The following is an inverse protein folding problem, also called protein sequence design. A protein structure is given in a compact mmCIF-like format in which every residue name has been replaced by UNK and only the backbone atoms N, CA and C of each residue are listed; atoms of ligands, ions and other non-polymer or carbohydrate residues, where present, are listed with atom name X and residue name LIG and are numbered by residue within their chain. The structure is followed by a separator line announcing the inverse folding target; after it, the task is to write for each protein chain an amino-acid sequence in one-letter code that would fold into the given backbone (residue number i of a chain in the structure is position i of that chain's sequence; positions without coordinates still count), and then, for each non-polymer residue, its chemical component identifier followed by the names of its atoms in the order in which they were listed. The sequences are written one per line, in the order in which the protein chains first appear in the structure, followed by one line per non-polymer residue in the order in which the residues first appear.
data_IF_354398144991
#
_entry.id   IF_354398144991
#
_cell.length_a   1.000
_cell.length_b   1.000
_cell.length_c   1.000
_cell.angle_alpha   90.00
_cell.angle_beta   90.00
_cell.angle_gamma   90.00
#
_symmetry.space_group_name_H-M   'P 1'
#
loop_
_entity.id
_entity.type
_entity.pdbx_description
1 polymer ?
#
# COMPACT_ATOMS: atom_id res chain seq x y z
N UNK A 1 -15.79 22.32 22.61
CA UNK A 1 -13.92 22.36 23.29
C UNK A 1 -13.45 21.28 23.70
N UNK A 2 -13.61 20.11 23.01
CA UNK A 2 -13.06 18.43 23.18
C UNK A 2 -11.97 18.71 22.31
N UNK A 3 -11.41 19.12 21.33
CA UNK A 3 -10.74 18.45 19.46
C UNK A 3 -9.16 19.21 20.38
N UNK A 4 -8.67 20.15 21.24
CA UNK A 4 -7.97 20.70 21.50
C UNK A 4 -6.60 19.47 21.96
N UNK A 5 -7.31 18.68 22.62
CA UNK A 5 -6.65 17.42 23.40
C UNK A 5 -6.04 16.37 22.86
N UNK A 6 -6.56 16.41 20.97
CA UNK A 6 -6.54 15.15 20.35
C UNK A 6 -5.34 15.74 19.63
N UNK A 7 -4.39 16.67 19.41
CA UNK A 7 -3.25 17.00 18.61
C UNK A 7 -2.25 17.21 19.58
N UNK A 8 -1.86 16.86 21.05
CA UNK A 8 -0.60 16.89 21.86
C UNK A 8 -0.58 15.15 21.83
N UNK A 9 -1.72 14.48 21.50
CA UNK A 9 -1.43 13.00 21.55
C UNK A 9 -1.21 12.76 19.92
N UNK A 10 -0.50 12.90 19.00
CA UNK A 10 -0.13 12.47 17.94
C UNK A 10 0.27 10.57 18.30
N UNK A 11 -0.60 9.67 17.50
CA UNK A 11 -0.37 8.64 17.63
C UNK A 11 1.27 8.40 16.92
N UNK A 12 1.59 7.39 17.81
CA UNK A 12 3.15 7.54 17.64
C UNK A 12 3.58 6.46 16.23
N UNK A 13 1.86 5.97 15.42
CA UNK A 13 1.88 5.47 14.28
C UNK A 13 2.04 6.57 13.48
N UNK A 14 1.45 7.94 13.58
CA UNK A 14 1.37 8.78 12.24
C UNK A 14 2.87 9.32 12.54
N UNK A 15 3.25 10.03 13.84
CA UNK A 15 4.80 9.71 13.81
C UNK A 15 5.12 9.13 13.27
N UNK A 16 5.62 7.74 12.91
CA UNK A 16 6.60 6.66 12.08
C UNK A 16 6.14 7.05 10.75
N UNK A 17 4.81 7.23 10.11
CA UNK A 17 5.22 7.98 9.07
C UNK A 17 6.14 9.12 8.93
N UNK A 18 5.61 9.99 9.70
CA UNK A 18 6.25 11.18 8.88
C UNK A 18 7.90 11.23 9.84
N UNK A 19 8.17 10.25 10.29
CA UNK A 19 9.71 9.89 10.41
C UNK A 19 10.42 9.34 8.93
N UNK A 20 9.61 8.15 8.83
CA UNK A 20 10.26 7.42 7.76
C UNK A 20 10.35 8.92 6.31
N UNK A 21 8.86 9.34 6.18
CA UNK A 21 8.98 10.08 4.49
C UNK A 21 10.42 11.07 5.21
N UNK A 22 10.37 12.07 6.19
CA UNK A 22 11.55 12.78 6.06
C UNK A 22 12.42 12.11 5.92
N UNK A 23 13.06 10.97 6.70
CA UNK A 23 14.21 9.84 6.05
C UNK A 23 14.31 9.77 4.56
N UNK A 24 13.35 9.57 3.95
CA UNK A 24 13.20 9.34 2.56
C UNK A 24 13.01 10.42 1.67
N UNK A 25 12.69 11.68 2.12
CA UNK A 25 13.35 12.55 1.48
C UNK A 25 14.62 13.53 1.47
N UNK A 26 14.83 12.95 3.25
CA UNK A 26 16.79 13.03 3.35
C UNK A 26 17.20 12.23 2.86
N UNK A 27 17.25 11.03 2.45
CA UNK A 27 18.22 9.97 1.08
C UNK A 27 17.73 10.18 -0.33
N UNK A 28 16.69 10.93 -0.53
CA UNK A 28 16.76 11.41 -2.06
C UNK A 28 18.12 12.55 -2.30
N UNK A 29 18.35 13.15 -0.99
CA UNK A 29 18.80 14.54 -1.33
C UNK A 29 20.20 13.12 -1.10
N UNK A 30 20.90 12.91 -0.56
CA UNK A 30 21.86 12.37 0.00
C UNK A 30 22.77 11.56 -0.43
N UNK A 31 21.91 10.39 -0.95
CA UNK A 31 22.15 8.63 -1.56
C UNK A 31 22.95 8.59 -2.82
N UNK A 32 22.71 9.88 -4.37
CA UNK A 32 23.25 9.44 -4.82
C UNK A 32 24.00 8.57 -5.16
N UNK A 33 25.02 8.79 -4.89
CA UNK A 33 25.95 7.91 -4.88
C UNK A 33 27.09 6.76 -4.47
N UNK A 34 26.07 6.22 -3.27
CA UNK A 34 25.87 5.21 -2.88
C UNK A 34 24.79 4.04 -2.56
N UNK A 35 25.21 3.20 -3.33
CA UNK A 35 24.87 2.21 -3.60
C UNK A 35 23.35 1.50 -2.97
N UNK A 36 23.74 1.57 -1.58
CA UNK A 36 22.45 0.64 -1.00
C UNK A 36 21.46 1.49 -0.65
N UNK A 37 22.14 3.48 -0.35
CA UNK A 37 21.35 4.12 -0.58
C UNK A 37 19.93 4.39 -1.43
N UNK A 38 20.30 4.17 -2.78
CA UNK A 38 19.51 4.14 -3.69
C UNK A 38 18.61 3.18 -3.48
N UNK A 39 18.43 2.45 -2.80
CA UNK A 39 17.46 1.66 -2.33
C UNK A 39 15.87 2.60 -1.59
N UNK A 40 16.50 3.99 -0.86
CA UNK A 40 16.04 4.77 0.07
C UNK A 40 15.29 6.10 -0.78
N UNK A 41 15.66 5.87 -2.29
CA UNK A 41 15.73 7.53 -2.69
C UNK A 41 14.28 7.43 -3.47
N UNK A 42 13.52 8.55 -3.54
CA UNK A 42 12.18 8.46 -4.10
C UNK A 42 12.54 8.50 -5.65
N UNK A 43 13.68 9.52 -6.56
CA UNK A 43 13.53 9.39 -7.35
C UNK A 43 13.32 7.92 -8.49
N UNK A 44 13.73 6.83 -7.59
CA UNK A 44 13.66 5.27 -8.59
C UNK A 44 12.56 4.89 -8.56
N UNK A 45 11.91 3.99 -9.66
CA UNK A 45 11.19 3.49 -9.46
C UNK A 45 11.40 1.85 -9.19
N UNK A 46 10.84 1.01 -8.44
CA UNK A 46 11.07 0.22 -8.00
C UNK A 46 12.11 -0.79 -7.10
N UNK A 47 11.62 0.51 -6.06
CA UNK A 47 13.22 0.24 -4.52
C UNK A 47 11.97 0.49 -3.74
N UNK A 48 12.69 0.70 -2.57
CA UNK A 48 12.55 0.74 -1.08
C UNK A 48 11.57 2.47 -0.98
N UNK A 49 11.73 3.55 -1.43
CA UNK A 49 10.79 4.27 -1.37
C UNK A 49 9.70 4.32 -1.81
N UNK A 50 9.59 3.80 -3.17
CA UNK A 50 8.21 3.42 -4.38
C UNK A 50 7.50 2.90 -3.59
N UNK A 51 8.32 1.79 -3.03
CA UNK A 51 7.22 0.99 -1.89
C UNK A 51 6.90 0.98 -0.71
N UNK A 52 7.77 1.79 -0.22
CA UNK A 52 6.92 2.20 1.19
C UNK A 52 5.62 3.82 0.73
N UNK A 53 5.53 4.30 -0.31
CA UNK A 53 5.27 5.24 -1.01
C UNK A 53 3.87 4.45 -1.49
N UNK A 54 4.07 3.46 -2.20
CA UNK A 54 2.43 2.75 -2.54
C UNK A 54 1.88 2.12 -1.14
N UNK A 55 2.42 1.98 -0.64
CA UNK A 55 1.91 0.84 0.80
C UNK A 55 1.43 1.77 1.38
N UNK A 56 2.07 3.29 1.83
CA UNK A 56 1.57 4.31 2.77
C UNK A 56 -0.17 4.73 1.91
N UNK A 57 0.23 4.91 0.32
CA UNK A 57 -1.23 4.72 -0.18
C UNK A 57 -2.08 4.28 -0.17
N UNK A 58 -1.94 2.75 0.23
CA UNK A 58 -2.69 1.69 0.60
C UNK A 58 -3.41 1.52 2.37
N UNK A 59 -2.33 1.62 2.98
CA UNK A 59 -2.91 2.24 4.15
C UNK A 59 -3.80 3.39 4.38
N UNK A 60 -3.73 4.36 3.68
CA UNK A 60 -4.87 5.64 3.82
C UNK A 60 -5.76 4.79 3.19
N UNK A 61 -5.97 4.30 2.45
CA UNK A 61 -7.24 3.55 1.49
C UNK A 61 -8.20 2.81 2.41
N UNK A 62 -7.23 2.04 3.84
CA UNK A 62 -8.02 1.17 4.20
C UNK A 62 -8.46 2.41 5.34
N UNK A 63 -7.90 3.32 6.11
CA UNK A 63 -8.68 4.11 6.61
C UNK A 63 -9.82 4.72 6.34
N UNK A 64 -9.98 5.18 5.25
CA UNK A 64 -10.95 5.63 4.31
C UNK A 64 -11.91 4.47 3.70
N UNK A 65 -11.63 3.33 3.57
CA UNK A 65 -12.90 2.01 3.77
C UNK A 65 -13.43 2.00 5.30
N UNK A 66 -12.42 2.19 6.29
CA UNK A 66 -13.58 1.83 7.34
C UNK A 66 -14.03 3.33 7.85
N UNK A 67 -14.02 4.71 7.32
CA UNK A 67 -15.13 5.74 6.88
C UNK A 67 -16.68 5.13 6.21
N UNK A 68 -16.16 4.17 5.35
CA UNK A 68 -17.23 3.14 4.77
C UNK A 68 -17.78 2.86 5.30
N UNK A 69 -17.17 1.93 6.44
CA UNK A 69 -17.71 0.52 6.93
C UNK A 69 -18.64 1.08 8.76
N UNK A 70 -17.69 2.49 8.82
CA UNK A 70 -18.10 3.27 9.88
C UNK A 70 -19.97 3.61 9.90
N UNK A 71 -20.18 4.07 8.73
CA UNK A 71 -21.07 4.82 8.09
C UNK A 71 -22.32 3.85 7.07
N UNK A 72 -22.05 2.86 6.75
CA UNK A 72 -22.98 1.74 5.74
C UNK A 72 -24.06 1.76 6.58
N UNK A 73 -24.92 1.54 7.97
CA UNK A 73 -26.03 0.96 8.59
C UNK A 73 -26.73 2.46 8.65
N UNK A 74 -25.65 4.02 8.36
CA UNK A 74 -27.47 4.95 9.21
C UNK A 74 -26.43 6.26 8.21
N UNK A 75 -25.98 5.96 7.02
CA UNK A 75 -25.66 7.31 6.07
C UNK A 75 -24.60 6.55 4.68
N UNK A 76 -25.70 6.17 4.33
CA UNK A 76 -25.16 5.23 2.76
C UNK A 76 -24.06 5.53 2.17
N UNK A 77 -25.11 7.08 1.67
CA UNK A 77 -24.37 8.86 0.79
C UNK A 77 -23.04 8.77 1.58
N UNK A 78 -22.46 8.72 2.63
CA UNK A 78 -21.54 8.87 3.61
C UNK A 78 -20.39 7.39 2.73
N UNK A 79 -21.09 6.59 2.98
CA UNK A 79 -20.38 5.33 3.39
C UNK A 79 -19.88 5.08 1.83
N UNK A 80 -20.81 5.57 0.77
CA UNK A 80 -19.78 5.33 -0.69
C UNK A 80 -19.09 6.09 -0.96
N UNK A 81 -19.20 7.82 -0.58
CA UNK A 81 -17.93 8.96 -0.94
C UNK A 81 -17.05 8.01 -0.31
N UNK A 82 -17.07 7.49 0.94
CA UNK A 82 -15.48 7.19 1.58
C UNK A 82 -14.91 5.89 0.93
N UNK A 83 -16.14 5.14 0.00
CA UNK A 83 -15.79 3.69 -0.58
C UNK A 83 -15.27 4.64 -1.77
N UNK A 84 -15.46 5.27 -2.53
CA UNK A 84 -15.11 5.82 -3.65
C UNK A 84 -13.80 6.18 -3.24
N UNK A 85 -13.80 7.27 -1.97
CA UNK A 85 -12.08 7.41 -1.88
C UNK A 85 -11.07 6.80 -1.99
N UNK A 86 -11.60 5.53 -1.02
CA UNK A 86 -10.49 4.19 -1.17
C UNK A 86 -10.23 3.60 -2.04
N UNK A 87 -11.15 3.54 -3.54
CA UNK A 87 -10.61 2.70 -4.41
C UNK A 87 -9.67 3.64 -5.36
N UNK A 88 -9.88 4.86 -5.51
CA UNK A 88 -8.80 6.33 -6.20
C UNK A 88 -7.71 5.87 -5.39
N UNK A 89 -7.75 6.08 -3.80
CA UNK A 89 -6.50 6.00 -3.16
C UNK A 89 -5.82 3.90 -3.59
N UNK A 90 -7.01 3.16 -3.64
CA UNK A 90 -6.12 1.95 -4.08
C UNK A 90 -5.70 1.83 -4.79
N UNK A 91 -6.06 2.67 -6.25
CA UNK A 91 -5.84 2.58 -7.46
C UNK A 91 -4.51 3.54 -7.66
N UNK A 92 -3.98 4.62 -7.01
CA UNK A 92 -2.95 5.52 -6.75
C UNK A 92 -1.66 4.46 -6.12
N UNK A 93 -1.69 4.16 -5.23
CA UNK A 93 -1.29 2.77 -4.94
C UNK A 93 -0.59 1.71 -5.55
N UNK A 94 -1.44 1.02 -6.44
CA UNK A 94 -1.29 0.23 -7.34
C UNK A 94 0.00 1.01 -8.69
N UNK A 95 -0.70 2.58 -9.31
CA UNK A 95 0.21 2.85 -10.32
C UNK A 95 1.64 3.52 -9.51
N UNK A 96 1.41 3.93 -8.10
CA UNK A 96 3.13 3.96 -7.64
C UNK A 96 4.16 2.89 -7.68
N UNK A 97 3.33 1.32 -7.46
CA UNK A 97 4.36 0.58 -7.19
C UNK A 97 4.39 -0.45 -9.14
N UNK A 98 3.49 -0.11 -9.38
CA UNK A 98 3.32 -0.73 -11.18
C UNK A 98 3.43 0.15 -12.28
N UNK A 99 3.75 1.55 -11.93
CA UNK A 99 4.14 2.96 -13.09
C UNK A 99 2.93 2.35 -14.08
N UNK A 100 2.00 2.66 -13.59
CA UNK A 100 0.93 2.50 -15.06
C UNK A 100 0.69 3.59 -15.92
N UNK A 101 0.73 4.67 -15.31
CA UNK A 101 0.87 5.98 -16.17
C UNK A 101 2.00 6.41 -16.84
N UNK A 102 2.95 5.72 -16.84
CA UNK A 102 4.23 5.86 -18.05
C UNK A 102 4.36 4.48 -18.81
N UNK A 103 3.22 3.56 -19.09
CA UNK A 103 2.65 2.30 -19.00
C UNK A 103 1.98 2.94 -20.18
N UNK A 104 0.45 3.22 -20.13
CA UNK A 104 -0.32 3.16 -20.74
C UNK A 104 -0.15 3.76 -22.48
N UNK A 105 0.77 5.15 -22.76
CA UNK A 105 1.15 5.70 -23.62
C UNK A 105 1.74 4.62 -24.41
N UNK A 106 2.55 3.34 -23.93
CA UNK A 106 3.37 2.45 -24.71
C UNK A 106 2.11 1.15 -25.27
N UNK A 107 1.13 1.39 -24.57
CA UNK A 107 0.28 0.35 -25.54
C UNK A 107 -1.20 1.00 -27.06
N UNK A 108 -0.86 2.41 -26.88
CA UNK A 108 -0.67 2.53 -28.66
C UNK A 108 -0.49 3.97 -28.60
N UNK A 109 -0.37 4.34 -30.02
CA UNK A 109 0.59 5.81 -30.99
C UNK A 109 0.46 6.76 -30.06
N UNK A 110 -0.87 7.03 -29.03
CA UNK A 110 -1.15 8.22 -28.34
C UNK A 110 -0.50 8.95 -27.78
N UNK A 111 -0.14 10.51 -27.58
CA UNK A 111 0.72 11.71 -26.54
C UNK A 111 -0.04 11.08 -24.96
N UNK A 112 0.76 11.32 -24.03
CA UNK A 112 0.60 10.33 -22.64
C UNK A 112 -0.54 11.16 -22.13
N UNK A 113 -1.05 12.47 -22.30
CA UNK A 113 -1.88 13.28 -21.59
C UNK A 113 -3.69 12.50 -22.24
N UNK A 114 -3.63 11.92 -23.76
CA UNK A 114 -4.79 11.51 -24.02
C UNK A 114 -4.89 9.96 -23.92
N UNK A 115 -3.66 9.32 -23.40
CA UNK A 115 -3.78 8.06 -23.25
C UNK A 115 -4.16 7.88 -21.76
N UNK A 116 -4.10 8.75 -21.29
CA UNK A 116 -4.47 8.79 -19.33
C UNK A 116 -5.74 9.45 -19.09
N UNK A 117 -6.21 10.13 -20.05
CA UNK A 117 -7.40 10.87 -20.18
C UNK A 117 -8.49 10.41 -19.55
N UNK A 118 -9.20 8.69 -20.27
CA UNK A 118 -10.33 8.27 -19.35
C UNK A 118 -9.63 7.43 -17.96
N UNK A 119 -9.16 7.45 -17.51
CA UNK A 119 -8.45 6.89 -15.88
C UNK A 119 -8.33 8.33 -15.54
N UNK A 120 -8.18 9.27 -15.85
CA UNK A 120 -8.04 10.30 -14.95
C UNK A 120 -10.03 11.00 -14.83
N UNK A 121 -10.46 11.28 -15.93
CA UNK A 121 -11.94 11.26 -16.08
C UNK A 121 -12.58 10.71 -15.00
N UNK A 122 -12.23 9.14 -14.96
CA UNK A 122 -13.13 8.49 -14.02
C UNK A 122 -12.62 8.69 -12.34
N UNK A 123 -11.21 9.15 -12.15
CA UNK A 123 -10.48 9.46 -10.93
C UNK A 123 -11.43 10.70 -10.31
N UNK A 124 -11.38 11.76 -11.33
CA UNK A 124 -11.98 13.05 -10.97
C UNK A 124 -13.28 12.69 -10.62
N UNK A 125 -14.18 12.03 -11.37
CA UNK A 125 -15.54 11.91 -11.06
C UNK A 125 -15.79 11.24 -9.91
N UNK A 126 -15.09 10.37 -9.25
CA UNK A 126 -15.13 9.74 -7.93
C UNK A 126 -14.89 10.39 -6.82
N UNK A 127 -13.57 11.02 -7.14
CA UNK A 127 -13.24 12.50 -6.01
C UNK A 127 -13.92 13.46 -6.22
N UNK A 128 -14.78 13.63 -7.12
CA UNK A 128 -16.22 15.04 -6.96
C UNK A 128 -17.03 14.41 -6.47
N UNK A 129 -17.32 12.88 -6.35
CA UNK A 129 -18.47 12.38 -6.06
C UNK A 129 -18.15 12.78 -4.33
N UNK A 130 -17.39 12.11 -3.85
CA UNK A 130 -16.66 11.59 -2.80
C UNK A 130 -16.71 13.13 -2.04
N UNK A 131 -16.19 14.44 -2.53
CA UNK A 131 -15.86 15.61 -2.19
C UNK A 131 -17.24 16.52 -1.65
N UNK A 132 -18.11 15.98 -2.98
CA UNK A 132 -19.31 17.06 -2.48
C UNK A 132 -20.45 16.51 -1.60
N UNK A 133 -20.37 14.91 -1.40
CA UNK A 133 -21.07 14.40 -0.17
C UNK A 133 -20.37 14.46 0.74
N UNK A 134 -18.88 14.51 1.50
CA UNK A 134 -18.67 14.98 2.35
C UNK A 134 -18.63 16.30 2.79
N UNK A 135 -18.41 17.04 2.19
CA UNK A 135 -18.63 18.49 2.31
C UNK A 135 -20.33 19.34 2.42
N UNK A 136 -21.16 18.40 2.02
CA UNK A 136 -22.51 18.95 2.49
C UNK A 136 -22.76 17.89 3.84
N UNK A 137 -22.10 16.48 4.29
CA UNK A 137 -22.34 16.18 5.44
C UNK A 137 -21.91 17.17 6.39
N UNK A 138 -22.52 17.45 7.60
CA UNK A 138 -22.69 17.67 9.24
C UNK A 138 -20.95 17.16 9.66
N UNK A 139 -20.33 18.23 10.10
CA UNK A 139 -18.68 17.46 10.84
C UNK A 139 -18.28 16.77 10.05
N UNK A 140 -18.18 16.98 8.68
CA UNK A 140 -16.99 16.41 7.50
C UNK A 140 -16.44 17.22 6.81
N UNK A 141 -16.96 18.58 7.39
CA UNK A 141 -15.96 19.80 6.12
C UNK A 141 -14.63 19.89 6.38
N UNK A 142 -14.03 19.50 7.43
CA UNK A 142 -12.58 19.94 7.75
C UNK A 142 -11.95 18.85 6.91
N UNK A 143 -12.38 17.90 7.32
CA UNK A 143 -11.91 16.60 6.95
C UNK A 143 -12.04 16.70 5.11
N UNK A 144 -12.96 17.13 4.78
CA UNK A 144 -13.05 17.44 3.00
C UNK A 144 -11.54 18.07 3.00
N UNK A 145 -11.83 19.50 3.36
CA UNK A 145 -11.08 20.60 3.00
C UNK A 145 -9.76 19.59 3.11
N UNK A 146 -8.63 18.91 4.20
CA UNK A 146 -7.64 18.43 4.29
C UNK A 146 -7.65 17.05 3.16
N UNK A 147 -8.62 16.42 2.93
CA UNK A 147 -8.89 15.81 1.35
C UNK A 147 -8.45 16.93 -0.03
N UNK A 148 -9.08 17.66 0.29
CA UNK A 148 -9.03 18.30 -0.90
C UNK A 148 -7.41 18.98 -1.26
N UNK A 149 -6.75 19.40 -0.25
CA UNK A 149 -5.09 20.06 0.21
C UNK A 149 -4.22 18.57 0.07
N UNK A 150 -4.74 17.36 0.26
CA UNK A 150 -4.00 16.39 0.06
C UNK A 150 -3.83 15.91 -1.58
N UNK A 151 -5.21 16.25 -2.13
CA UNK A 151 -5.28 15.58 -3.64
C UNK A 151 -4.91 16.71 -4.29
N UNK A 152 -4.94 18.08 -4.19
CA UNK A 152 -4.31 19.14 -4.70
C UNK A 152 -2.48 19.32 -4.33
N UNK A 153 -2.36 18.91 -3.84
CA UNK A 153 -0.67 18.32 -3.44
C UNK A 153 -0.31 16.89 -4.73
N UNK A 154 -0.56 16.27 -4.70
CA UNK A 154 -0.77 15.27 -5.50
C UNK A 154 -0.82 15.83 -7.06
N UNK A 155 -2.00 16.59 -7.41
CA UNK A 155 -2.39 17.25 -8.78
C UNK A 155 -1.12 18.21 -8.76
N UNK A 156 -0.59 19.22 -8.06
CA UNK A 156 0.60 19.27 -8.05
C UNK A 156 1.78 19.05 -8.58
N UNK A 157 2.02 17.92 -8.46
CA UNK A 157 3.25 16.82 -8.81
C UNK A 157 3.46 16.87 -10.91
N UNK A 158 2.24 16.27 -11.17
CA UNK A 158 1.88 16.46 -12.62
C UNK A 158 2.26 17.56 -13.06
N UNK A 159 2.10 18.57 -12.10
CA UNK A 159 2.36 20.06 -12.60
C UNK A 159 4.00 20.66 -12.73
N UNK A 160 4.10 20.05 -11.82
CA UNK A 160 6.46 20.32 -11.49
C UNK A 160 7.14 19.18 -12.86
N UNK A 161 6.51 17.97 -12.67
CA UNK A 161 6.62 17.32 -13.86
C UNK A 161 6.73 17.86 -15.43
N UNK A 162 5.37 18.32 -15.56
CA UNK A 162 5.13 19.44 -17.13
C UNK A 162 6.20 20.67 -16.69
N UNK A 163 6.48 21.61 -16.07
CA UNK A 163 7.36 21.90 -16.17
C UNK A 163 8.94 21.89 -16.12
N UNK A 164 9.19 20.71 -15.58
CA UNK A 164 10.53 19.63 -15.73
C UNK A 164 10.91 19.64 -17.42
N UNK A 165 9.69 18.83 -18.04
CA UNK A 165 9.92 18.89 -19.76
C UNK A 165 9.51 20.38 -20.53
N UNK A 166 9.17 21.25 -20.00
CA UNK A 166 8.83 22.48 -20.55
C UNK A 166 10.63 23.67 -20.56
N UNK A 167 11.09 23.21 -19.65
CA UNK A 167 12.08 24.18 -18.91
C UNK A 167 13.33 23.48 -19.69
N UNK A 168 14.25 24.58 -20.02
CA UNK A 168 16.05 23.88 -20.43
C UNK A 168 16.76 24.31 -19.06
N UNK A 169 16.66 23.25 -18.41
CA UNK A 169 17.59 22.97 -16.71
C UNK A 169 19.15 22.94 -17.42
N UNK A 170 19.69 23.13 -18.35
CA UNK A 170 20.66 23.03 -19.05
C UNK A 170 21.35 24.49 -19.17
N UNK A 171 20.77 25.37 -19.44
CA UNK A 171 21.41 26.48 -19.18
C UNK A 171 21.90 27.14 -18.85
N UNK A 172 21.93 26.88 -17.52
CA UNK A 172 22.80 26.93 -16.18
C UNK A 172 23.20 26.25 -15.32
N UNK A 173 24.88 26.45 -14.74
CA UNK A 173 25.21 25.58 -13.38
C UNK A 173 23.92 25.56 -12.64
N UNK A 174 23.32 26.39 -12.22
CA UNK A 174 22.37 26.49 -11.20
C UNK A 174 21.08 25.80 -11.25
N UNK A 175 20.75 25.78 -12.22
CA UNK A 175 19.41 25.21 -12.85
C UNK A 175 19.71 23.76 -12.65
N UNK A 176 21.06 23.43 -12.94
CA UNK A 176 21.59 22.00 -13.61
C UNK A 176 21.34 21.23 -11.94
N UNK A 177 22.21 22.45 -10.64
CA UNK A 177 21.69 21.66 -9.57
C UNK A 177 20.58 22.04 -8.66
N UNK A 178 19.64 22.98 -9.21
CA UNK A 178 18.81 22.84 -8.85
C UNK A 178 17.79 21.70 -9.03
N UNK A 179 17.62 21.01 -10.50
CA UNK A 179 17.14 20.00 -10.88
C UNK A 179 17.82 18.63 -10.40
N UNK A 180 18.74 18.60 -10.19
CA UNK A 180 19.52 17.21 -9.20
C UNK A 180 19.20 17.38 -8.28
N UNK A 181 19.21 17.92 -7.32
CA UNK A 181 19.43 17.64 -5.89
C UNK A 181 17.89 18.63 -5.60
N UNK A 182 16.99 19.59 -5.68
CA UNK A 182 16.24 20.12 -5.53
C UNK A 182 14.62 19.84 -5.62
N UNK A 183 14.94 19.53 -6.89
CA UNK A 183 13.88 19.32 -7.82
C UNK A 183 13.07 17.68 -7.46
N UNK A 184 13.86 16.91 -6.80
CA UNK A 184 13.33 15.33 -6.82
C UNK A 184 12.72 15.50 -5.27
N UNK A 185 13.36 16.18 -4.79
CA UNK A 185 12.96 16.10 -2.79
C UNK A 185 11.54 16.98 -3.03
N UNK A 186 11.68 18.47 -4.07
CA UNK A 186 10.41 18.89 -3.81
C UNK A 186 9.50 18.33 -4.20
N UNK A 187 9.23 17.34 -5.77
CA UNK A 187 8.77 16.47 -6.54
C UNK A 187 8.04 15.63 -5.49
N UNK A 188 9.29 14.65 -5.13
CA UNK A 188 8.14 13.46 -4.11
C UNK A 188 8.15 13.40 -2.85
N UNK A 189 8.70 14.77 -2.10
CA UNK A 189 8.40 15.04 -1.10
C UNK A 189 6.97 16.33 -0.80
N UNK A 190 6.18 16.60 -1.88
CA UNK A 190 5.45 16.69 -2.36
C UNK A 190 4.54 16.19 -2.50
N UNK A 191 4.67 14.69 -2.99
CA UNK A 191 3.48 13.67 -3.00
C UNK A 191 3.33 12.95 -1.10
N UNK A 192 4.71 12.78 -0.75
CA UNK A 192 4.74 11.82 0.62
C UNK A 192 3.76 13.29 1.52
N UNK A 193 3.54 14.57 1.15
CA UNK A 193 2.87 15.69 2.22
C UNK A 193 1.64 15.32 2.07
N UNK A 194 1.42 15.13 1.04
CA UNK A 194 -0.02 14.87 0.09
C UNK A 194 -0.52 13.68 0.98
N UNK A 195 0.25 12.82 1.42
CA UNK A 195 -0.40 11.56 1.51
C UNK A 195 -0.35 11.84 3.02
N UNK A 196 0.71 12.42 3.62
CA UNK A 196 0.60 12.61 5.27
C UNK A 196 -0.80 13.66 5.66
N UNK A 197 -1.19 14.43 4.78
CA UNK A 197 -2.44 15.14 5.09
C UNK A 197 -3.56 13.88 4.78
N UNK A 198 -3.61 13.54 4.10
CA UNK A 198 -4.97 12.52 3.39
C UNK A 198 -5.07 11.44 4.49
N UNK A 199 -3.51 11.00 5.37
CA UNK A 199 -3.65 10.03 6.11
C UNK A 199 -4.31 10.76 7.37
N UNK A 200 -3.77 11.61 7.45
CA UNK A 200 -4.85 12.39 8.65
C UNK A 200 -6.29 12.78 8.73
N UNK A 201 -6.42 13.02 7.73
CA UNK A 201 -8.23 13.46 7.07
C UNK A 201 -8.58 12.15 7.31
N UNK A 202 -7.72 10.76 6.71
CA UNK A 202 -8.79 9.61 7.02
C UNK A 202 -8.75 8.77 8.30
N UNK A 203 -7.74 8.83 9.04
CA UNK A 203 -7.38 8.48 10.40
C UNK A 203 -8.39 8.86 11.33
N UNK A 204 -9.54 9.73 11.33
CA UNK A 204 -10.77 9.82 12.03
C UNK A 204 -11.71 9.58 11.81
N UNK A 205 -11.63 7.93 10.72
CA UNK A 205 -12.43 7.34 10.71
C UNK A 205 -11.95 5.19 11.83
N UNK A 206 -11.17 5.61 11.61
CA UNK A 206 -10.12 4.55 12.68
C UNK A 206 -10.18 5.00 13.91
N UNK A 207 -10.57 5.75 14.53
CA UNK A 207 -10.35 6.24 16.12
C UNK A 207 -10.64 5.54 17.13
N UNK A 208 -11.07 3.76 16.45
CA UNK A 208 -10.63 2.69 17.55
C UNK A 208 -9.12 2.52 17.81
N UNK A 209 -8.28 2.77 16.98
CA UNK A 209 -6.52 2.57 17.50
C UNK A 209 -6.61 4.00 18.47
N UNK A 210 -7.03 5.10 18.65
CA UNK A 210 -6.70 6.04 19.62
C UNK A 210 -7.43 6.01 21.15
N UNK A 211 -8.82 5.72 21.12
CA UNK A 211 -9.62 5.59 22.36
C UNK A 211 -9.55 4.42 23.01
N UNK A 212 -8.95 4.40 24.03
CA UNK A 212 -8.56 3.04 24.97
C UNK A 212 -10.24 3.15 25.57
N UNK A 213 -11.17 2.04 25.02
CA UNK A 213 -12.17 2.19 25.63
C UNK A 213 -13.63 1.93 24.75
N UNK A 214 -13.19 2.62 23.73
CA UNK A 214 -14.42 2.48 22.99
C UNK A 214 -14.42 1.60 21.37
N UNK A 215 -13.04 0.45 21.76
CA UNK A 215 -12.51 0.37 20.74
C UNK A 215 -13.18 -0.57 20.03
N UNK A 216 -14.29 -1.18 20.72
CA UNK A 216 -15.18 -2.53 19.81
C UNK A 216 -16.52 -1.58 19.05
N UNK A 217 -16.31 -0.12 19.24
CA UNK A 217 -17.18 0.19 18.23
C UNK A 217 -17.07 0.78 16.81
N UNK A 218 -15.76 1.01 16.71
CA UNK A 218 -14.91 1.43 15.85
C UNK A 218 -14.25 1.01 14.88
N UNK A 219 -14.50 0.74 13.27
CA UNK A 219 -13.86 -0.04 12.47
C UNK A 219 -12.38 -0.09 12.62
N UNK A 220 -11.69 -1.09 12.23
CA UNK A 220 -10.43 -1.00 12.50
C UNK A 220 -9.28 -1.87 11.25
N UNK A 221 -9.25 -1.24 9.96
CA UNK A 221 -8.76 -1.85 9.09
C UNK A 221 -9.92 -3.29 8.51
N UNK A 222 -11.42 -2.69 8.82
CA UNK A 222 -12.33 -3.79 8.18
C UNK A 222 -12.43 -4.41 7.34
N UNK A 223 -11.97 -3.98 6.13
CA UNK A 223 -11.55 -4.38 4.36
C UNK A 223 -10.49 -5.26 4.73
N UNK A 224 -9.31 -5.76 5.95
CA UNK A 224 -8.99 -7.14 5.73
C UNK A 224 -10.19 -8.54 6.11
N UNK A 225 -10.92 -8.17 6.60
CA UNK A 225 -11.51 -9.32 7.78
C UNK A 225 -12.92 -9.04 6.89
N UNK A 226 -13.83 -8.06 6.49
CA UNK A 226 -15.15 -7.99 5.42
C UNK A 226 -15.16 -8.49 4.46
N UNK A 227 -13.54 -8.19 3.33
CA UNK A 227 -13.69 -8.28 1.98
C UNK A 227 -12.48 -9.39 1.64
N UNK A 228 -12.49 -10.56 2.77
CA UNK A 228 -11.06 -11.35 2.44
C UNK A 228 -11.48 -12.44 1.90
N UNK A 229 -13.05 -12.66 1.35
CA UNK A 229 -13.50 -13.90 0.51
C UNK A 229 -13.49 -12.95 -1.08
N UNK A 230 -14.06 -11.86 -1.00
CA UNK A 230 -13.76 -11.19 -2.41
C UNK A 230 -12.36 -10.74 -2.62
N UNK A 231 -11.60 -10.36 -1.83
CA UNK A 231 -10.22 -10.32 -2.34
C UNK A 231 -8.91 -11.62 -2.57
N UNK A 232 -10.06 -12.81 -1.95
CA UNK A 232 -9.08 -14.15 -2.40
C UNK A 232 -9.59 -14.46 -3.86
N UNK A 233 -10.63 -14.31 -4.05
CA UNK A 233 -11.40 -15.08 -5.64
C UNK A 233 -10.67 -13.93 -6.35
N UNK A 234 -10.52 -12.09 -6.18
CA UNK A 234 -10.16 -11.50 -6.71
C UNK A 234 -8.93 -11.80 -7.04
N UNK A 235 -8.20 -12.03 -6.08
CA UNK A 235 -6.72 -12.27 -6.57
C UNK A 235 -6.35 -13.71 -6.79
N UNK A 236 -6.72 -15.04 -6.72
CA UNK A 236 -6.80 -16.19 -7.35
C UNK A 236 -6.81 -15.77 -9.02
N UNK A 237 -7.88 -15.18 -9.65
CA UNK A 237 -7.98 -14.75 -11.03
C UNK A 237 -7.10 -13.72 -10.97
N UNK A 238 -6.59 -12.73 -10.53
CA UNK A 238 -6.49 -11.30 -11.00
C UNK A 238 -4.89 -12.15 -11.04
N UNK A 239 -4.01 -12.37 -9.92
CA UNK A 239 -3.02 -12.75 -9.64
C UNK A 239 -1.98 -13.10 -10.96
N UNK A 240 -2.78 -14.10 -11.72
CA UNK A 240 -1.70 -14.42 -12.87
C UNK A 240 -1.92 -13.45 -14.40
N UNK A 241 -3.46 -12.76 -14.18
CA UNK A 241 -3.03 -12.00 -15.40
C UNK A 241 -2.83 -10.55 -15.66
N UNK A 242 -2.36 -10.34 -13.68
CA UNK A 242 -1.13 -9.26 -13.94
C UNK A 242 0.31 -9.39 -14.02
N UNK A 243 0.58 -11.02 -13.55
CA UNK A 243 1.89 -11.47 -13.80
C UNK A 243 2.18 -11.88 -15.32
N UNK A 244 1.05 -11.95 -16.13
CA UNK A 244 1.29 -12.09 -17.27
C UNK A 244 1.30 -10.80 -17.99
N UNK A 245 0.75 -9.36 -17.84
CA UNK A 245 0.10 -8.68 -18.08
C UNK A 245 1.80 -7.80 -18.09
N UNK A 246 2.25 -7.87 -16.72
CA UNK A 246 3.50 -7.70 -16.38
C UNK A 246 5.02 -8.27 -17.25
N UNK A 247 4.98 -9.17 -17.42
CA UNK A 247 5.57 -10.40 -18.57
C UNK A 247 5.69 -9.49 -19.83
N UNK A 248 4.11 -9.33 -20.50
CA UNK A 248 4.16 -8.84 -21.88
C UNK A 248 4.29 -7.16 -21.84
N UNK A 249 3.90 -6.62 -20.97
CA UNK A 249 4.33 -4.92 -21.18
C UNK A 249 6.04 -4.93 -21.49
N UNK A 250 6.40 -3.80 -22.23
CA UNK A 250 7.96 -3.88 -22.48
C UNK A 250 8.36 -3.33 -21.39
N UNK A 251 9.62 -4.09 -21.17
CA UNK A 251 10.33 -3.65 -19.79
C UNK A 251 11.28 -2.90 -20.30
N UNK A 252 11.35 -1.91 -21.15
CA UNK A 252 12.39 -1.52 -21.74
C UNK A 252 12.88 -0.37 -20.91
N UNK A 253 12.91 -0.13 -19.44
CA UNK A 253 13.19 0.95 -18.90
C UNK A 253 13.39 -0.13 -17.59
N UNK A 254 15.00 -0.47 -17.41
CA UNK A 254 15.54 -0.92 -16.04
C UNK A 254 15.38 0.18 -14.90
N UNK A 255 14.14 0.06 -14.39
CA UNK A 255 13.76 1.19 -13.14
C UNK A 255 12.25 1.09 -13.09
N UNK A 256 11.60 0.91 -14.30
CA UNK A 256 9.91 1.18 -14.00
C UNK A 256 9.76 0.43 -13.05
N UNK A 257 8.25 0.83 -12.15
CA UNK A 257 7.55 0.48 -11.55
C UNK A 257 7.12 -0.89 -12.28
N UNK A 258 6.58 -2.41 -11.59
CA UNK A 258 6.47 -3.59 -12.11
C UNK A 258 4.47 -3.74 -11.53
N UNK A 259 3.27 -3.97 -12.24
CA UNK A 259 2.39 -4.27 -11.67
C UNK A 259 2.12 -5.50 -11.15
N UNK A 260 2.63 -6.13 -11.31
CA UNK A 260 2.93 -7.58 -10.67
C UNK A 260 3.37 -7.88 -9.23
N UNK A 261 4.28 -6.80 -8.73
CA UNK A 261 4.88 -6.66 -7.22
C UNK A 261 3.61 -5.41 -6.74
N UNK A 262 2.79 -4.95 -6.86
CA UNK A 262 1.89 -4.54 -6.11
C UNK A 262 0.60 -5.45 -5.32
N UNK A 263 0.24 -6.39 -6.00
CA UNK A 263 -0.14 -7.62 -4.91
C UNK A 263 -0.02 -8.04 -4.20
N UNK A 264 1.21 -8.67 -4.64
CA UNK A 264 1.94 -9.61 -3.58
C UNK A 264 2.44 -8.46 -2.56
N UNK A 265 3.38 -7.10 -2.90
CA UNK A 265 3.36 -6.30 -1.57
C UNK A 265 2.26 -5.62 -0.75
N UNK A 266 0.84 -5.76 -1.51
CA UNK A 266 -0.47 -5.32 -0.75
C UNK A 266 -0.87 -6.38 -0.01
N UNK A 267 -0.60 -7.57 -0.27
CA UNK A 267 -1.26 -8.69 0.56
C UNK A 267 -0.41 -9.35 1.68
N UNK A 268 1.10 -9.05 1.58
CA UNK A 268 1.81 -8.84 2.56
C UNK A 268 1.81 -7.50 3.36
N UNK A 269 1.20 -6.37 3.33
CA UNK A 269 1.09 -5.42 4.27
C UNK A 269 -0.23 -5.81 4.84
N UNK A 270 -1.42 -6.52 3.84
CA UNK A 270 -2.75 -6.90 4.64
C UNK A 270 -2.55 -7.56 5.73
N UNK A 271 -1.60 -8.67 5.57
CA UNK A 271 -0.86 -10.01 6.10
C UNK A 271 -0.61 -9.64 7.45
N UNK A 272 0.71 -8.39 7.42
CA UNK A 272 1.31 -7.46 8.44
C UNK A 272 0.11 -7.18 9.62
N UNK A 273 -1.01 -5.80 9.02
CA UNK A 273 -1.88 -5.33 9.55
C UNK A 273 -2.95 -6.72 10.41
N UNK A 274 -3.43 -7.48 9.55
CA UNK A 274 -4.17 -8.72 10.15
C UNK A 274 -3.22 -9.30 11.47
N UNK A 275 -2.43 -9.65 11.55
CA UNK A 275 -1.48 -10.09 12.94
C UNK A 275 -1.18 -9.19 13.76
N UNK A 276 -1.33 -7.53 13.28
CA UNK A 276 -0.98 -6.63 14.33
C UNK A 276 -2.63 -6.10 14.87
N UNK A 277 -3.70 -6.22 13.86
CA UNK A 277 -4.85 -6.21 14.43
C UNK A 277 -5.47 -6.10 15.24
N UNK A 278 -4.79 -7.31 16.31
CA UNK A 278 -5.72 -7.38 17.75
C UNK A 278 -4.62 -6.13 18.56
N UNK A 279 -3.22 -6.01 18.65
CA UNK A 279 -3.20 -4.31 19.01
C UNK A 279 -3.62 -3.35 18.96
N UNK A 280 -3.86 -3.46 17.60
CA UNK A 280 -4.70 -2.01 17.07
C UNK A 280 -6.00 -1.97 17.71
N UNK A 281 -6.75 -3.53 17.81
CA UNK A 281 -8.56 -2.99 18.30
C UNK A 281 -8.25 -3.12 19.89
N UNK A 282 -7.24 -3.69 20.54
CA UNK A 282 -7.60 -3.96 21.95
C UNK A 282 -6.52 -3.50 22.86
N UNK A 283 -5.38 -2.65 22.05
CA UNK A 283 -4.28 -2.78 22.86
C UNK A 283 -3.10 -3.76 23.47
N UNK A 284 -3.84 -4.89 23.27
CA UNK A 284 -3.27 -6.29 24.12
C UNK A 284 -1.90 -6.36 23.15
N UNK A 285 -0.93 -6.67 23.80
CA UNK A 285 0.25 -7.33 23.03
C UNK A 285 -0.49 -8.70 21.99
N UNK A 286 0.03 -8.42 21.23
CA UNK A 286 0.23 -9.92 19.85
C UNK A 286 1.03 -10.77 20.08
N UNK A 287 2.15 -11.07 20.97
CA UNK A 287 2.84 -11.71 21.61
C UNK A 287 4.16 -12.13 20.43
N UNK A 288 4.82 -12.71 21.10
CA UNK A 288 5.94 -12.74 19.68
C UNK A 288 5.78 -13.21 18.81
N UNK A 289 4.97 -14.28 18.58
CA UNK A 289 4.34 -15.06 17.21
C UNK A 289 3.85 -13.86 16.43
N UNK A 290 2.93 -13.19 16.92
CA UNK A 290 2.43 -12.20 16.05
C UNK A 290 3.12 -10.94 16.03
N UNK A 291 3.94 -10.66 16.51
CA UNK A 291 5.34 -9.62 16.07
C UNK A 291 6.03 -10.12 15.28
N UNK A 292 6.16 -11.93 15.30
CA UNK A 292 7.43 -12.24 13.83
C UNK A 292 6.44 -12.31 12.94
N UNK A 293 5.21 -12.67 12.89
CA UNK A 293 4.66 -12.62 11.23
C UNK A 293 4.36 -11.64 10.73
N UNK A 294 4.34 -10.01 11.76
CA UNK A 294 4.20 -9.28 10.83
C UNK A 294 5.74 -8.56 10.50
N UNK A 295 7.02 -9.04 11.26
CA UNK A 295 7.93 -9.19 10.42
C UNK A 295 8.29 -9.84 9.45
N UNK A 296 8.30 -11.23 9.37
CA UNK A 296 8.01 -12.07 8.03
C UNK A 296 7.02 -11.20 7.21
N UNK A 297 6.09 -11.20 6.89
CA UNK A 297 5.19 -10.20 6.12
C UNK A 297 6.01 -8.67 5.76
N UNK A 298 6.60 -7.85 6.51
CA UNK A 298 7.49 -6.85 5.90
C UNK A 298 9.17 -7.34 5.19
N UNK A 299 9.26 -8.18 5.75
CA UNK A 299 10.61 -8.74 4.75
C UNK A 299 9.90 -9.39 3.50
N UNK A 300 8.45 -10.28 2.85
CA UNK A 300 8.21 -10.05 2.38
C UNK A 300 7.92 -9.07 1.42
N UNK A 301 7.28 -8.34 1.97
CA UNK A 301 6.82 -7.04 1.38
C UNK A 301 7.81 -6.64 0.47
N UNK A 302 8.88 -6.51 1.43
CA UNK A 302 10.22 -5.84 1.07
C UNK A 302 10.89 -6.16 -0.12
N UNK A 303 10.59 -8.02 -0.06
CA UNK A 303 11.51 -8.70 -0.97
C UNK A 303 10.66 -8.55 -2.80
N UNK A 304 9.69 -8.23 -2.81
CA UNK A 304 9.11 -7.78 -4.13
C UNK A 304 9.47 -7.02 -5.46
N UNK A 305 10.32 -6.22 -4.39
CA UNK A 305 11.55 -5.23 -5.33
C UNK A 305 12.77 -6.20 -5.91
N UNK A 306 12.60 -7.41 -5.48
CA UNK A 306 14.18 -8.18 -6.06
C UNK A 306 13.55 -8.20 -7.28
N UNK A 307 14.79 -8.20 -8.57
CA UNK A 307 14.69 -9.07 -9.86
C UNK A 307 14.18 -10.30 -9.61
N UNK A 308 12.76 -10.45 -10.89
CA UNK A 308 12.69 -11.87 -10.79
C UNK A 308 13.73 -12.68 -11.56
N UNK A 309 14.50 -14.02 -11.10
CA UNK A 309 15.12 -14.53 -11.47
C UNK A 309 16.38 -14.81 -10.64
N UNK A 310 16.43 -13.79 -9.45
CA UNK A 310 17.74 -13.82 -8.98
C UNK A 310 17.65 -15.16 -7.77
N UNK A 311 18.84 -15.50 -7.74
CA UNK A 311 18.44 -16.95 -6.78
C UNK A 311 18.02 -16.59 -4.97
N UNK A 312 18.17 -15.30 -4.98
CA UNK A 312 17.75 -14.35 -3.45
C UNK A 312 16.23 -14.64 -3.34
N UNK A 313 15.94 -14.20 -4.41
CA UNK A 313 14.34 -13.92 -4.56
C UNK A 313 13.27 -15.37 -4.47
N UNK A 314 13.65 -16.07 -4.76
CA UNK A 314 13.41 -17.43 -4.45
C UNK A 314 14.38 -17.83 -3.22
N UNK A 315 15.13 -17.93 -3.21
CA UNK A 315 15.13 -18.38 -1.49
C UNK A 315 14.74 -17.57 -0.28
N UNK A 316 14.35 -16.72 -0.33
CA UNK A 316 13.58 -15.41 0.29
C UNK A 316 12.31 -16.62 0.78
N UNK A 317 11.58 -16.59 -1.26
CA UNK A 317 10.10 -16.90 -0.70
C UNK A 317 10.36 -17.85 0.21
N UNK A 318 10.92 -19.15 -0.18
CA UNK A 318 10.98 -20.59 -0.11
C UNK A 318 11.12 -20.29 1.67
N UNK A 319 12.30 -19.53 2.12
CA UNK A 319 12.47 -18.83 3.64
C UNK A 319 11.13 -18.44 4.64
N UNK A 320 10.63 -17.51 3.71
CA UNK A 320 9.43 -16.87 4.36
C UNK A 320 8.33 -17.72 4.42
N UNK A 321 7.93 -18.96 3.56
CA UNK A 321 6.73 -20.14 3.32
C UNK A 321 6.76 -20.73 4.68
N UNK A 322 8.80 -21.13 4.79
CA UNK A 322 8.26 -22.17 5.96
C UNK A 322 8.71 -21.60 6.99
N UNK A 323 9.25 -20.38 7.55
CA UNK A 323 8.81 -20.03 8.89
C UNK A 323 7.51 -19.47 8.97
N UNK A 324 6.38 -19.28 7.92
CA UNK A 324 5.30 -18.66 8.17
C UNK A 324 4.61 -20.73 8.69
N UNK A 325 4.91 -21.24 7.85
CA UNK A 325 3.82 -22.38 7.56
C UNK A 325 4.52 -23.43 9.37
N UNK A 326 5.70 -22.83 9.82
CA UNK A 326 6.16 -23.17 10.90
C UNK A 326 4.99 -22.94 12.11
N UNK A 327 4.88 -21.38 12.16
CA UNK A 327 4.49 -20.25 13.17
C UNK A 327 2.97 -20.87 13.59
N UNK A 328 2.37 -20.94 12.02
CA UNK A 328 0.83 -21.13 11.76
C UNK A 328 0.47 -22.79 12.65
N UNK A 329 1.32 -23.93 12.30
CA UNK A 329 0.98 -25.11 12.96
C UNK A 329 2.02 -24.94 13.74
N UNK A 330 2.38 -24.77 14.86
CA UNK A 330 3.05 -24.64 16.44
C UNK A 330 2.19 -23.73 17.24
N UNK A 331 1.01 -22.87 16.42
CA UNK A 331 0.45 -21.75 17.20
C UNK A 331 -1.02 -22.27 17.42
N UNK A 332 -1.55 -22.13 18.38
CA UNK A 332 -2.71 -22.50 19.29
C UNK A 332 -3.78 -21.28 18.57
N UNK A 333 -3.81 -20.65 18.00
CA UNK A 333 -4.70 -19.58 17.45
C UNK A 333 -4.97 -19.93 15.92
N UNK A 334 -4.41 -21.45 15.52
CA UNK A 334 -4.87 -21.16 13.77
C UNK A 334 -5.05 -22.75 14.14
N UNK A 335 -6.63 -22.94 13.33
CA UNK A 335 -7.28 -24.16 13.15
C UNK A 335 -6.94 -24.92 11.84
N UNK A 336 -6.47 -25.92 11.47
CA UNK A 336 -6.48 -26.48 10.64
C UNK A 336 -6.83 -26.14 9.27
N UNK A 337 -8.22 -25.94 9.12
CA UNK A 337 -8.78 -25.27 8.13
C UNK A 337 -8.64 -24.44 7.39
N UNK A 338 -7.53 -23.11 8.40
CA UNK A 338 -7.44 -21.88 7.81
C UNK A 338 -6.08 -22.05 6.93
N UNK A 339 -4.75 -22.95 7.69
CA UNK A 339 -3.85 -22.87 6.68
C UNK A 339 -3.78 -24.27 5.58
N UNK A 340 -4.42 -25.11 5.58
CA UNK A 340 -4.40 -26.17 5.09
C UNK A 340 -4.37 -25.70 3.06
N UNK A 341 -4.95 -24.68 3.00
CA UNK A 341 -5.50 -24.08 1.68
C UNK A 341 -3.83 -23.25 1.10
N UNK A 342 -3.23 -22.55 1.98
CA UNK A 342 -2.12 -21.83 2.03
C UNK A 342 -1.16 -22.84 1.78
N UNK A 343 -1.05 -23.71 2.77
CA UNK A 343 0.09 -24.97 2.57
C UNK A 343 0.44 -25.48 1.11
N UNK A 344 -1.52 -25.60 0.80
CA UNK A 344 -1.12 -26.34 -0.70
C UNK A 344 -0.78 -24.49 -1.65
N UNK A 345 -1.22 -23.86 -1.63
CA UNK A 345 -0.56 -22.80 -2.66
C UNK A 345 0.62 -22.88 -2.59
N UNK A 346 1.42 -22.28 -1.04
CA UNK A 346 2.49 -22.32 -1.06
C UNK A 346 3.32 -23.73 -1.47
N UNK A 347 3.11 -24.95 -1.41
CA UNK A 347 3.90 -26.02 -2.52
C UNK A 347 3.22 -25.66 -4.06
N UNK A 348 2.44 -25.51 -4.29
CA UNK A 348 2.30 -25.55 -5.87
C UNK A 348 3.12 -24.30 -6.07
N UNK A 349 3.09 -22.79 -5.68
CA UNK A 349 3.65 -21.85 -5.90
C UNK A 349 5.75 -22.11 -5.99
N UNK A 350 5.86 -23.08 -4.97
CA UNK A 350 7.09 -23.18 -4.53
C UNK A 350 7.93 -24.51 -5.95
N UNK A 351 7.13 -25.23 -6.02
CA UNK A 351 7.20 -26.64 -7.39
C UNK A 351 7.30 -26.00 -8.00
N UNK A 352 6.60 -24.90 -8.64
CA UNK A 352 6.38 -24.43 -10.16
C UNK A 352 7.60 -23.41 -10.29
N UNK A 353 7.96 -22.46 -9.34
CA UNK A 353 9.41 -21.66 -8.76
C UNK A 353 10.55 -22.15 -9.44
N UNK A 354 10.76 -23.56 -8.32
CA UNK A 354 11.62 -24.25 -8.78
C UNK A 354 11.78 -25.01 -9.74
N UNK A 355 10.41 -25.68 -10.45
CA UNK A 355 10.87 -26.15 -11.95
C UNK A 355 11.34 -25.00 -13.00
N UNK A 356 10.30 -23.91 -13.13
CA UNK A 356 10.26 -22.86 -14.28
C UNK A 356 11.13 -21.97 -13.38
N UNK A 357 11.71 -21.83 -13.29
CA UNK A 357 13.24 -20.50 -12.44
C UNK A 357 13.67 -19.64 -13.24
N UNK A 358 13.48 -19.71 -14.97
CA UNK A 358 13.62 -19.21 -15.95
C UNK A 358 12.52 -18.23 -16.15
N UNK A 359 10.66 -18.15 -15.75
CA UNK A 359 9.84 -18.36 -16.30
C UNK A 359 9.30 -17.39 -15.54
N UNK A 360 9.75 -15.55 -15.71
CA UNK A 360 9.28 -14.58 -15.02
C UNK A 360 7.51 -14.41 -14.43
N UNK A 361 6.55 -14.75 -15.33
CA UNK A 361 5.00 -15.16 -15.46
C UNK A 361 5.52 -15.81 -14.08
N UNK A 362 5.94 -17.50 -14.00
CA UNK A 362 5.64 -17.90 -12.57
C UNK A 362 6.65 -17.42 -11.45
N UNK A 363 7.57 -16.70 -11.26
CA UNK A 363 8.35 -16.28 -10.61
C UNK A 363 7.17 -15.31 -9.84
N UNK A 364 6.73 -14.37 -11.16
CA UNK A 364 5.08 -13.17 -10.39
C UNK A 364 4.29 -13.39 -9.84
N UNK A 365 3.70 -14.70 -10.22
CA UNK A 365 2.49 -15.57 -9.85
C UNK A 365 2.75 -16.39 -8.58
N UNK A 366 4.25 -17.15 -8.33
CA UNK A 366 4.39 -17.46 -6.87
C UNK A 366 4.58 -16.84 -6.19
N UNK A 367 5.09 -15.70 -6.27
CA UNK A 367 5.18 -14.67 -4.85
C UNK A 367 3.20 -14.15 -4.64
N UNK A 368 3.29 -13.62 -5.30
CA UNK A 368 1.29 -13.17 -4.95
C UNK A 368 0.65 -14.12 -4.44
N UNK A 369 0.84 -15.49 -4.81
CA UNK A 369 0.11 -16.48 -3.87
C UNK A 369 0.88 -17.06 -2.73
N UNK A 370 1.97 -16.93 -2.60
CA UNK A 370 2.76 -16.97 -1.19
C UNK A 370 2.41 -15.81 -0.61
N UNK A 371 1.87 -14.30 -0.30
CA UNK A 371 1.54 -13.07 -0.10
C UNK A 371 0.05 -13.23 0.30
N UNK A 372 -0.54 -14.10 -0.71
CA UNK A 372 -2.33 -14.57 -0.71
C UNK A 372 -2.41 -15.42 0.76
N UNK A 373 -2.24 -16.48 0.59
CA UNK A 373 -1.45 -17.58 1.69
C UNK A 373 -1.31 -16.75 2.94
N UNK A 374 -0.29 -16.09 3.31
CA UNK A 374 -0.03 -15.07 4.28
C UNK A 374 -1.06 -14.40 5.02
N UNK A 375 -2.14 -13.84 3.90
CA UNK A 375 -2.79 -12.61 4.42
C UNK A 375 -4.00 -13.94 4.32
N UNK A 376 -4.42 -14.77 3.73
CA UNK A 376 -5.82 -15.87 4.10
C UNK A 376 -5.12 -16.00 5.22
N UNK A 377 -4.19 -16.65 5.98
CA UNK A 377 -4.13 -17.67 7.16
C UNK A 377 -4.05 -16.04 8.41
N UNK A 378 -3.57 -15.13 8.07
CA UNK A 378 -3.91 -14.08 9.10
C UNK A 378 -4.81 -13.39 9.74
N UNK A 379 -5.63 -13.30 8.54
CA UNK A 379 -7.16 -12.50 8.47
C UNK A 379 -8.27 -13.65 8.78
N UNK A 380 -7.66 -15.06 8.68
CA UNK A 380 -8.70 -16.23 9.49
C UNK A 380 -8.20 -16.36 11.09
N UNK A 381 -7.34 -16.02 11.38
CA UNK A 381 -7.04 -16.17 13.17
C UNK A 381 -8.01 -15.46 13.48
N UNK A 382 -8.71 -16.23 14.21
CA UNK A 382 -9.93 -15.54 15.10
C UNK A 382 -9.44 -14.43 16.06
N UNK A 383 -10.15 -13.52 16.17
CA UNK A 383 -10.10 -12.33 17.07
C UNK A 383 -10.63 -12.65 18.51
N UNK A 384 -10.39 -13.67 19.15
CA UNK A 384 -10.81 -14.16 20.32
C UNK A 384 -12.55 -14.46 20.40
N UNK A 385 -12.29 -16.59 20.41
CA UNK A 385 -12.93 -16.62 21.66
C UNK A 385 -12.14 -15.98 22.94
N UNK A 386 -12.45 -15.25 23.98
CA UNK A 386 -12.03 -15.21 25.49
C UNK A 386 -11.69 -16.54 25.53
N UNK A 387 -10.58 -16.66 26.09
CA UNK A 387 -10.32 -17.35 26.86
C UNK A 387 -11.33 -17.38 27.88
N UNK A 388 -11.96 -18.28 28.36
CA UNK A 388 -12.99 -18.03 29.47
C UNK A 388 -12.11 -17.08 30.89
N UNK A 389 -10.91 -17.91 31.26
CA UNK A 389 -9.86 -17.47 32.58
C UNK A 389 -8.71 -16.89 32.23
N UNK A 390 -8.79 -15.81 33.23
CA UNK A 390 -6.94 -15.65 33.05
C UNK A 390 -6.96 -14.33 34.23
#
# INVERSE_FOLDING_TARGET
MQIRKTISETSPWFRAFVLISVFLCLMTVFARDVPILLLFNLRNESNFAALFSGMFLLTIALHAFDGSALNRASKANIANAWLMLSLVLVALSFDEIGSLHERVPAIGDLNQLVSLLPFALVFAAMLAYAVTILWRAPGQRRTTILICVGFALFASVALQEYIEHAVDWSANRYLRFFRHWFRPLIEEGTELLGMLVLLWAAMTNTRGILSRGEREKFPVFEAIVSWRRPMLVTALIGAPLIAYATVILPADRWGNGKPADWPAAAFFTLAAFAAARPYFISGRSVGLSGWTLVVLAVIGCASTILPPGSPNHVLMIVVLSAAAFLLWTSGPRYLPGAYVPAGVLLSITLAGAWLFRNNDFVVYTAIQYAALGFYWVNSSASPLDPTPDG
#
